data_IF_347493246677
#
_entry.id   IF_347493246677
#
_cell.length_a   1.000
_cell.length_b   1.000
_cell.length_c   1.000
_cell.angle_alpha   90.00
_cell.angle_beta   90.00
_cell.angle_gamma   90.00
#
_symmetry.space_group_name_H-M   'P 1'
#
loop_
_entity.id
_entity.type
_entity.pdbx_description
1 polymer ?
#
# COMPACT_ATOMS: atom_id res chain seq x y z
N UNK A 1 -6.81 -29.18 -65.71
CA UNK A 1 -6.00 -30.29 -65.39
C UNK A 1 -5.43 -30.27 -64.09
N UNK A 2 -5.67 -30.16 -62.85
CA UNK A 2 -4.98 -30.19 -61.17
C UNK A 2 -3.06 -29.46 -61.54
N UNK A 3 -3.63 -28.47 -60.72
CA UNK A 3 -2.38 -28.05 -60.34
C UNK A 3 -1.30 -28.46 -58.97
N UNK A 4 -0.11 -28.42 -59.09
CA UNK A 4 0.49 -28.93 -58.10
C UNK A 4 0.59 -27.66 -57.27
N UNK A 5 0.28 -28.70 -55.73
CA UNK A 5 0.97 -28.12 -54.38
C UNK A 5 1.60 -29.14 -53.13
N UNK A 6 2.49 -28.08 -53.03
CA UNK A 6 3.62 -28.42 -52.00
C UNK A 6 3.13 -28.95 -51.12
N UNK A 7 3.56 -30.34 -50.41
CA UNK A 7 3.02 -30.57 -48.88
C UNK A 7 3.88 -29.83 -48.19
N UNK A 8 3.96 -29.11 -47.15
CA UNK A 8 4.28 -28.59 -45.41
C UNK A 8 3.96 -29.97 -44.61
N UNK A 9 5.02 -30.57 -44.13
CA UNK A 9 5.24 -31.25 -42.97
C UNK A 9 4.62 -30.63 -41.80
N UNK A 10 3.18 -30.41 -41.62
CA UNK A 10 2.59 -30.55 -40.10
C UNK A 10 3.29 -30.82 -39.00
N UNK A 11 2.65 -30.18 -37.37
CA UNK A 11 2.63 -30.00 -36.26
C UNK A 11 3.73 -29.76 -35.50
N UNK A 12 4.25 -28.88 -35.23
CA UNK A 12 4.73 -28.48 -34.19
C UNK A 12 4.10 -28.80 -32.81
N UNK A 13 4.43 -29.58 -32.03
CA UNK A 13 4.38 -29.82 -30.61
C UNK A 13 4.59 -28.95 -29.87
N UNK A 14 3.55 -27.73 -29.12
CA UNK A 14 3.94 -26.61 -28.48
C UNK A 14 2.79 -26.30 -27.69
N UNK A 15 2.56 -27.41 -26.59
CA UNK A 15 1.22 -27.20 -25.83
C UNK A 15 1.64 -28.13 -24.40
N UNK A 16 1.96 -27.65 -23.61
CA UNK A 16 2.03 -28.45 -21.86
C UNK A 16 3.00 -27.70 -20.54
N UNK A 17 3.18 -26.61 -20.99
CA UNK A 17 4.22 -26.14 -19.61
C UNK A 17 3.29 -25.18 -18.49
N UNK A 18 2.10 -24.83 -19.35
CA UNK A 18 1.54 -23.78 -17.98
C UNK A 18 0.41 -24.44 -17.20
N UNK A 19 -0.25 -25.94 -17.26
CA UNK A 19 -1.11 -26.61 -16.57
C UNK A 19 -0.40 -26.91 -15.13
N UNK A 20 1.28 -27.27 -15.16
CA UNK A 20 2.02 -28.33 -14.35
C UNK A 20 2.31 -27.06 -13.17
N UNK A 21 2.42 -25.54 -13.58
CA UNK A 21 2.55 -24.79 -12.33
C UNK A 21 1.83 -24.96 -11.65
N UNK A 22 0.44 -24.76 -12.10
CA UNK A 22 -0.48 -24.27 -11.05
C UNK A 22 -1.16 -25.54 -10.20
N UNK A 23 -0.88 -26.39 -10.83
CA UNK A 23 -1.23 -27.89 -10.07
C UNK A 23 -0.11 -28.32 -8.44
N UNK A 24 1.30 -27.78 -9.42
CA UNK A 24 2.33 -28.05 -8.19
C UNK A 24 1.96 -26.60 -7.26
N UNK A 25 1.87 -25.50 -7.57
CA UNK A 25 1.46 -24.52 -6.66
C UNK A 25 0.08 -24.93 -5.64
N UNK A 26 -0.82 -25.32 -6.08
CA UNK A 26 -2.25 -26.00 -5.27
C UNK A 26 -1.79 -27.38 -4.11
N UNK A 27 -0.54 -28.09 -4.75
CA UNK A 27 0.15 -29.04 -3.85
C UNK A 27 1.23 -29.09 -2.53
N UNK A 28 1.53 -27.27 -2.76
CA UNK A 28 2.43 -26.88 -2.13
C UNK A 28 1.52 -26.24 -0.97
N UNK A 29 0.61 -25.51 -1.16
CA UNK A 29 -0.78 -24.80 -0.39
C UNK A 29 -1.49 -25.87 0.44
N UNK A 30 -1.73 -27.17 0.02
CA UNK A 30 -2.33 -28.00 0.73
C UNK A 30 -1.44 -29.14 1.56
N UNK A 31 -0.24 -29.01 1.22
CA UNK A 31 0.98 -29.44 1.68
C UNK A 31 1.09 -28.66 3.34
N UNK A 32 1.11 -26.84 3.07
CA UNK A 32 1.82 -25.75 4.39
C UNK A 32 0.40 -25.31 4.41
N UNK A 33 -1.16 -25.81 4.90
CA UNK A 33 -2.16 -24.97 5.32
C UNK A 33 -1.91 -23.79 6.18
N UNK A 34 -2.18 -22.87 5.87
CA UNK A 34 -2.00 -21.39 6.61
C UNK A 34 -2.46 -21.86 7.64
N UNK A 35 -1.22 -21.15 8.58
CA UNK A 35 -1.33 -21.10 10.09
C UNK A 35 -1.17 -19.93 10.88
N UNK A 36 -2.26 -19.66 11.57
CA UNK A 36 -1.85 -18.46 12.73
C UNK A 36 -1.80 -19.24 14.01
N UNK A 37 -0.82 -18.82 14.31
CA UNK A 37 -0.59 -18.91 16.47
C UNK A 37 -0.14 -17.94 17.38
N UNK A 38 -0.77 -17.68 18.33
CA UNK A 38 -0.14 -16.76 19.16
C UNK A 38 0.04 -17.28 20.40
N UNK A 39 1.12 -16.70 20.58
CA UNK A 39 1.73 -17.17 21.84
C UNK A 39 2.14 -15.57 22.93
N UNK A 40 0.99 -15.64 24.19
CA UNK A 40 1.19 -14.30 25.07
C UNK A 40 1.86 -14.76 26.14
N UNK A 41 2.47 -15.74 26.55
CA UNK A 41 3.13 -16.20 27.50
C UNK A 41 4.75 -16.27 27.55
N UNK A 42 5.83 -16.49 26.21
CA UNK A 42 7.00 -15.80 25.90
C UNK A 42 7.77 -14.67 25.91
N UNK A 43 6.45 -13.22 25.99
CA UNK A 43 7.19 -11.96 26.18
C UNK A 43 6.25 -11.18 27.06
N UNK A 44 6.75 -10.71 28.34
CA UNK A 44 5.91 -9.91 29.12
C UNK A 44 5.53 -9.10 28.47
N UNK A 45 6.03 -7.99 27.22
CA UNK A 45 5.66 -6.30 27.54
C UNK A 45 5.03 -6.95 26.00
N UNK A 46 4.83 -7.87 25.00
CA UNK A 46 3.84 -7.83 23.63
C UNK A 46 3.64 -9.00 23.91
N UNK A 47 2.47 -9.43 22.86
CA UNK A 47 1.48 -10.20 21.67
C UNK A 47 2.48 -11.20 20.94
N UNK A 48 2.47 -12.35 20.73
CA UNK A 48 3.86 -12.96 19.76
C UNK A 48 2.41 -13.65 18.75
N UNK A 49 2.97 -13.25 17.99
CA UNK A 49 1.97 -13.79 16.61
C UNK A 49 3.12 -14.84 15.09
N UNK A 50 2.35 -15.57 15.35
CA UNK A 50 3.44 -16.57 14.41
C UNK A 50 2.28 -16.56 13.18
N UNK A 51 2.90 -16.31 11.83
CA UNK A 51 2.04 -16.35 10.76
C UNK A 51 3.32 -17.78 9.91
N UNK A 52 2.43 -18.92 9.53
CA UNK A 52 2.99 -19.80 8.77
C UNK A 52 1.77 -19.97 7.25
N UNK A 53 2.59 -20.21 6.28
CA UNK A 53 1.74 -20.62 4.66
C UNK A 53 2.48 -20.74 4.20
N UNK A 54 1.88 -21.23 2.71
CA UNK A 54 2.85 -21.61 1.92
C UNK A 54 3.13 -20.07 1.01
N UNK A 55 4.20 -19.81 0.48
CA UNK A 55 4.82 -18.43 0.27
C UNK A 55 3.89 -18.21 -0.94
N UNK A 56 3.31 -17.30 -0.94
CA UNK A 56 2.14 -16.32 -2.25
C UNK A 56 2.84 -15.16 -2.40
N UNK A 57 3.57 -14.73 -3.71
CA UNK A 57 3.61 -13.10 -3.94
C UNK A 57 2.53 -12.02 -3.71
N UNK A 58 2.82 -11.15 -2.32
CA UNK A 58 2.33 -10.37 -1.41
C UNK A 58 1.91 -10.71 -0.16
N UNK A 59 1.91 -12.18 0.46
CA UNK A 59 1.92 -11.86 1.45
C UNK A 59 2.04 -11.13 2.73
N UNK A 60 3.02 -11.15 2.59
CA UNK A 60 3.76 -9.98 3.69
C UNK A 60 3.27 -8.76 3.66
N UNK A 61 2.29 -7.85 2.67
CA UNK A 61 1.84 -6.90 2.45
C UNK A 61 0.53 -7.03 3.14
N UNK A 62 -0.55 -8.22 2.61
CA UNK A 62 -1.56 -8.27 3.49
C UNK A 62 -1.46 -8.76 4.81
N UNK A 63 -0.94 -9.39 5.46
CA UNK A 63 -0.21 -9.45 7.00
C UNK A 63 -0.08 -8.59 7.32
N UNK A 64 0.62 -7.70 7.15
CA UNK A 64 0.56 -6.14 7.73
C UNK A 64 -0.39 -5.15 7.71
N UNK A 65 -1.15 -5.40 6.57
CA UNK A 65 -2.04 -4.78 6.17
C UNK A 65 -3.47 -4.53 7.13
N UNK A 66 -3.72 -6.31 7.36
CA UNK A 66 -4.62 -6.69 8.38
C UNK A 66 -4.15 -5.95 9.80
N UNK A 67 -2.68 -6.34 10.37
CA UNK A 67 -2.14 -5.73 11.68
C UNK A 67 -2.82 -3.91 11.90
N UNK A 68 -2.55 -2.90 10.43
CA UNK A 68 -2.26 -1.95 10.28
C UNK A 68 -3.84 -1.84 10.48
N UNK A 69 -4.99 -2.59 10.22
CA UNK A 69 -6.33 -2.16 10.24
C UNK A 69 -7.14 -2.56 11.65
N UNK A 70 -6.19 -3.44 12.33
CA UNK A 70 -6.35 -3.99 13.67
C UNK A 70 -5.89 -2.89 14.84
N UNK A 71 -5.01 -1.79 13.87
CA UNK A 71 -4.75 -0.70 14.83
C UNK A 71 -3.87 -1.26 15.94
N UNK A 72 -2.95 -2.20 15.53
CA UNK A 72 -1.47 -2.76 16.34
C UNK A 72 -0.34 -2.01 16.03
N UNK A 73 0.31 -2.40 16.95
CA UNK A 73 1.46 -1.39 16.55
C UNK A 73 2.80 -2.48 17.01
N UNK A 74 3.59 -2.43 15.64
CA UNK A 74 4.43 -3.60 15.44
C UNK A 74 5.52 -3.65 16.65
N UNK A 75 6.54 -3.81 17.48
CA UNK A 75 8.18 -3.60 18.01
C UNK A 75 8.76 -4.36 17.72
N UNK A 76 8.62 -5.69 17.22
CA UNK A 76 9.63 -6.25 16.52
C UNK A 76 8.67 -7.23 15.26
N UNK A 77 9.85 -7.53 14.41
CA UNK A 77 9.41 -8.49 12.99
C UNK A 77 10.15 -9.27 12.73
N UNK A 78 10.15 -10.60 12.57
CA UNK A 78 11.04 -11.45 11.85
C UNK A 78 10.38 -11.99 10.51
N UNK A 79 10.90 -11.87 9.35
CA UNK A 79 10.01 -12.12 8.57
C UNK A 79 11.14 -12.92 7.77
N UNK A 80 10.50 -14.59 7.16
CA UNK A 80 11.10 -15.52 6.09
C UNK A 80 10.15 -15.61 5.31
N UNK A 81 10.70 -15.90 3.83
CA UNK A 81 9.51 -16.17 2.55
C UNK A 81 10.37 -17.29 1.79
N UNK A 82 11.17 -18.25 2.09
CA UNK A 82 12.35 -18.70 1.54
C UNK A 82 12.02 -20.20 1.12
N UNK A 83 12.26 -21.00 -0.08
CA UNK A 83 11.69 -22.17 -0.08
C UNK A 83 10.34 -22.93 -0.86
N UNK A 84 9.60 -21.72 -1.01
CA UNK A 84 8.65 -22.17 -0.89
C UNK A 84 7.54 -21.57 0.31
N UNK A 85 8.23 -21.27 1.36
CA UNK A 85 7.23 -21.42 2.92
C UNK A 85 7.39 -20.07 3.02
N UNK A 86 6.40 -19.14 4.00
CA UNK A 86 6.38 -18.20 4.63
C UNK A 86 6.21 -18.10 6.05
N UNK A 87 7.02 -17.78 6.80
CA UNK A 87 6.93 -17.91 8.32
C UNK A 87 7.47 -16.62 9.25
N UNK A 88 6.42 -16.28 9.47
CA UNK A 88 6.87 -14.80 9.81
C UNK A 88 6.54 -14.57 11.31
N UNK A 89 6.87 -13.68 12.21
CA UNK A 89 6.79 -13.38 13.46
C UNK A 89 6.48 -12.03 13.53
N UNK A 90 5.37 -11.86 15.06
CA UNK A 90 5.24 -10.62 15.08
C UNK A 90 5.07 -9.71 16.78
N UNK A 91 5.76 -9.28 16.94
CA UNK A 91 5.57 -8.89 18.41
C UNK A 91 5.07 -7.34 18.53
N UNK A 92 3.61 -8.05 18.94
CA UNK A 92 2.56 -6.87 18.60
C UNK A 92 1.92 -5.97 20.25
N UNK A 93 1.68 -4.73 20.03
CA UNK A 93 1.03 -4.15 21.35
C UNK A 93 -0.30 -3.62 20.61
N UNK A 94 -0.99 -3.06 21.16
CA UNK A 94 -2.52 -2.53 21.15
C UNK A 94 -2.19 -0.86 20.97
N UNK A 95 -2.71 -0.23 20.09
CA UNK A 95 -2.55 1.13 19.69
C UNK A 95 -2.04 2.12 21.32
N UNK A 96 -2.60 1.43 22.48
CA UNK A 96 -2.04 2.39 23.63
C UNK A 96 -0.33 1.62 24.26
N UNK A 97 0.27 0.64 23.10
CA UNK A 97 1.47 0.16 23.68
C UNK A 97 1.34 -0.87 24.47
N UNK A 98 0.33 -1.71 25.33
CA UNK A 98 -0.29 -2.46 26.02
C UNK A 98 -0.23 -3.52 25.63
N UNK A 99 0.20 -4.56 25.74
CA UNK A 99 0.21 -6.08 25.66
C UNK A 99 -1.28 -6.58 25.82
N UNK A 100 -1.52 -7.44 24.85
CA UNK A 100 -2.90 -7.62 24.35
C UNK A 100 -3.19 -8.84 25.28
N UNK A 101 -4.41 -8.40 25.95
CA UNK A 101 -4.66 -9.42 27.06
C UNK A 101 -6.43 -10.15 26.88
N UNK A 102 -6.64 -9.15 26.24
CA UNK A 102 -8.08 -10.00 25.73
C UNK A 102 -8.23 -10.99 25.07
N UNK A 103 -9.10 -12.15 25.20
CA UNK A 103 -8.61 -13.39 24.87
C UNK A 103 -10.02 -13.29 23.40
N UNK A 104 -11.28 -12.41 23.56
CA UNK A 104 -11.80 -12.21 22.16
C UNK A 104 -11.07 -11.44 21.19
N UNK A 105 -10.20 -10.53 21.80
CA UNK A 105 -9.56 -9.94 20.81
C UNK A 105 -8.21 -10.63 20.03
N UNK A 106 -7.56 -11.22 20.98
CA UNK A 106 -7.20 -12.35 20.27
C UNK A 106 -6.98 -13.67 19.03
N UNK A 107 -8.08 -13.86 19.56
CA UNK A 107 -8.43 -14.90 18.36
C UNK A 107 -9.78 -13.89 17.36
N UNK A 108 -10.08 -12.92 17.73
CA UNK A 108 -10.49 -12.05 16.43
C UNK A 108 -9.35 -11.40 15.36
N UNK A 109 -7.74 -11.13 16.20
CA UNK A 109 -6.71 -10.89 15.39
C UNK A 109 -6.28 -12.39 14.67
N UNK A 110 -6.10 -13.62 15.56
CA UNK A 110 -5.83 -14.90 14.29
C UNK A 110 -6.93 -15.33 13.42
N UNK A 111 -8.35 -15.16 13.81
CA UNK A 111 -9.42 -14.62 12.42
C UNK A 111 -8.99 -14.26 11.62
N UNK A 112 -9.03 -12.72 11.51
CA UNK A 112 -8.41 -12.17 10.33
C UNK A 112 -7.20 -12.17 9.71
N UNK A 113 -6.62 -12.42 10.70
CA UNK A 113 -5.37 -12.73 9.76
C UNK A 113 -4.75 -13.99 9.36
N UNK A 114 -5.61 -14.86 9.39
CA UNK A 114 -6.18 -16.56 9.01
C UNK A 114 -6.86 -16.22 7.17
N UNK A 115 -8.44 -15.63 7.45
CA UNK A 115 -9.13 -15.13 6.50
C UNK A 115 -7.98 -14.52 5.54
N UNK A 116 -7.19 -13.39 5.79
CA UNK A 116 -6.57 -12.55 4.93
C UNK A 116 -5.47 -13.91 4.04
N UNK A 117 -4.88 -14.59 4.69
CA UNK A 117 -3.59 -16.03 4.18
C UNK A 117 -4.78 -17.16 3.59
N UNK A 118 -5.78 -17.09 3.82
CA UNK A 118 -6.19 -18.52 3.76
C UNK A 118 -7.20 -18.09 2.14
N UNK A 119 -7.17 -17.12 1.95
CA UNK A 119 -8.04 -16.36 0.85
C UNK A 119 -6.98 -16.48 -0.55
N UNK A 120 -7.98 -17.39 -1.67
CA UNK A 120 -6.57 -17.88 -2.57
C UNK A 120 -6.73 -16.40 -3.89
N UNK A 121 -6.75 -15.35 -3.25
CA UNK A 121 -6.23 -14.56 -4.55
C UNK A 121 -4.89 -14.42 -4.42
N UNK A 122 -4.18 -15.13 -5.51
CA UNK A 122 -2.97 -14.69 -5.48
C UNK A 122 -2.94 -12.99 -6.46
N UNK A 123 -2.18 -12.02 -5.59
CA UNK A 123 -1.53 -10.86 -6.23
C UNK A 123 -0.98 -11.10 -7.50
N UNK A 124 -1.27 -11.19 -8.66
CA UNK A 124 -0.97 -10.60 -9.84
C UNK A 124 -0.83 -9.25 -10.04
N UNK A 125 0.05 -8.54 -10.59
CA UNK A 125 0.60 -7.37 -10.54
C UNK A 125 0.10 -6.69 -11.74
N UNK A 126 -1.81 -7.35 -11.55
CA UNK A 126 -2.41 -6.80 -13.21
C UNK A 126 -2.85 -5.51 -12.48
N UNK A 127 -3.51 -4.42 -12.64
CA UNK A 127 -4.16 -3.32 -12.47
C UNK A 127 -5.63 -3.51 -12.57
N UNK A 128 -5.99 -4.86 -12.34
CA UNK A 128 -6.84 -4.95 -12.58
C UNK A 128 -8.14 -5.10 -10.91
N UNK A 129 -8.82 -4.30 -10.57
CA UNK A 129 -9.74 -4.25 -9.26
C UNK A 129 -9.88 -5.91 -8.87
N UNK A 130 -9.43 -5.45 -7.42
CA UNK A 130 -10.29 -6.86 -6.38
C UNK A 130 -11.61 -7.22 -7.08
N UNK A 131 -11.93 -8.34 -7.88
CA UNK A 131 -12.73 -9.65 -7.83
C UNK A 131 -13.46 -9.82 -6.66
N UNK A 132 -14.05 -8.91 -5.86
CA UNK A 132 -14.99 -8.92 -5.19
C UNK A 132 -16.18 -8.28 -5.61
N UNK A 133 -17.35 -9.13 -5.87
CA UNK A 133 -18.77 -8.49 -6.21
C UNK A 133 -18.90 -6.83 -5.49
N UNK A 134 -18.75 -6.18 -6.26
CA UNK A 134 -19.16 -4.65 -5.30
C UNK A 134 -20.20 -4.12 -5.17
N UNK A 135 -21.10 -4.78 -3.80
CA UNK A 135 -22.05 -3.65 -3.62
C UNK A 135 -21.12 -2.68 -2.82
N UNK A 136 -21.11 -1.55 -3.98
CA UNK A 136 -20.49 -0.55 -2.97
C UNK A 136 -21.53 0.58 -3.03
N UNK A 137 -21.65 0.65 -1.84
CA UNK A 137 -22.58 1.67 -1.77
C UNK A 137 -22.42 3.17 -1.48
N UNK A 138 -21.10 3.17 -2.11
CA UNK A 138 -20.74 4.88 -2.69
C UNK A 138 -19.96 4.95 -3.89
N UNK A 139 -19.75 5.70 -4.43
CA UNK A 139 -18.64 6.29 -5.30
C UNK A 139 -17.08 6.52 -5.06
N UNK A 140 -16.44 5.79 -5.65
CA UNK A 140 -14.87 6.19 -5.48
C UNK A 140 -14.32 7.25 -5.86
N UNK A 141 -13.46 8.82 -5.47
CA UNK A 141 -13.00 9.61 -6.28
C UNK A 141 -11.58 9.19 -6.23
N UNK A 142 -10.95 9.19 -7.23
CA UNK A 142 -9.39 9.42 -6.93
C UNK A 142 -9.26 10.78 -7.90
N UNK A 143 -8.13 11.88 -6.63
CA UNK A 143 -7.61 12.49 -7.64
C UNK A 143 -5.93 12.85 -7.40
N UNK A 144 -5.30 13.14 -8.58
CA UNK A 144 -3.85 13.31 -8.37
C UNK A 144 -3.30 14.62 -9.08
N UNK A 145 -2.21 15.03 -7.95
CA UNK A 145 -1.85 16.45 -9.02
C UNK A 145 -0.90 17.68 -8.13
N UNK A 146 -0.50 18.56 -8.14
CA UNK A 146 0.10 19.96 -8.01
C UNK A 146 -0.35 20.15 -6.55
N UNK A 147 -0.18 19.78 -5.36
CA UNK A 147 -0.77 21.06 -4.04
C UNK A 147 -0.72 22.48 -4.08
N UNK A 148 -2.02 22.68 -3.69
CA UNK A 148 -1.90 24.23 -3.82
C UNK A 148 -2.81 25.05 -2.68
N UNK A 149 -2.42 26.18 -1.94
CA UNK A 149 -3.11 26.98 -1.11
C UNK A 149 -4.73 26.57 -1.77
N UNK A 150 -5.77 26.45 -0.99
CA UNK A 150 -6.69 26.50 -1.66
C UNK A 150 -7.88 25.35 -2.85
N UNK A 151 -6.49 24.48 -2.93
CA UNK A 151 -7.44 22.95 -4.07
C UNK A 151 -7.90 22.79 -3.07
N UNK A 152 -8.05 22.10 -1.81
CA UNK A 152 -9.23 20.97 -1.18
C UNK A 152 -10.69 22.22 -1.01
N UNK A 153 -10.43 23.15 -0.85
CA UNK A 153 -11.36 24.27 -0.72
C UNK A 153 -12.41 24.25 -2.41
N UNK A 154 -11.51 24.38 -3.22
CA UNK A 154 -11.89 24.47 -4.04
C UNK A 154 -12.85 22.54 -4.91
N UNK A 155 -12.16 21.59 -4.61
CA UNK A 155 -12.49 20.60 -4.16
C UNK A 155 -13.97 20.63 -3.69
N UNK A 156 -13.90 20.58 -2.23
CA UNK A 156 -14.92 20.69 -1.59
C UNK A 156 -16.37 21.16 -2.33
N UNK A 157 -16.41 22.50 -2.98
CA UNK A 157 -16.86 23.16 -3.60
C UNK A 157 -17.48 22.91 -4.16
N UNK A 158 -16.75 21.99 -5.52
CA UNK A 158 -17.38 20.97 -6.84
C UNK A 158 -18.65 20.17 -6.15
N UNK A 159 -17.91 19.27 -5.12
CA UNK A 159 -18.79 18.24 -5.13
C UNK A 159 -20.16 18.47 -3.94
N UNK A 160 -19.92 19.88 -2.85
CA UNK A 160 -21.27 20.59 -2.75
C UNK A 160 -22.16 20.50 -3.44
N UNK A 161 -21.39 21.26 -4.67
CA UNK A 161 -22.20 22.03 -5.79
C UNK A 161 -23.03 20.71 -7.05
N UNK A 162 -22.62 19.75 -7.00
CA UNK A 162 -22.99 18.46 -7.53
C UNK A 162 -23.72 17.85 -6.51
N UNK A 163 -24.20 18.42 -5.69
CA UNK A 163 -25.10 17.15 -4.52
C UNK A 163 -24.47 16.07 -4.27
N UNK A 164 -23.13 15.80 -4.13
CA UNK A 164 -22.40 14.90 -4.02
C UNK A 164 -22.23 14.98 -2.13
N UNK A 165 -22.58 13.61 -1.10
CA UNK A 165 -22.28 13.60 -0.04
C UNK A 165 -21.30 12.65 0.34
N UNK A 166 -20.62 13.46 1.06
CA UNK A 166 -18.91 13.20 1.21
C UNK A 166 -19.12 11.82 2.54
N UNK A 167 -18.73 10.73 2.37
CA UNK A 167 -18.78 9.49 3.48
C UNK A 167 -17.69 10.13 4.46
N UNK A 168 -16.48 9.68 3.32
CA UNK A 168 -14.74 9.57 4.01
C UNK A 168 -14.19 10.17 2.68
N UNK A 169 -13.29 10.97 3.30
CA UNK A 169 -12.14 11.39 2.66
C UNK A 169 -10.87 11.47 2.94
N UNK A 170 -9.74 10.92 2.44
CA UNK A 170 -8.45 10.75 2.88
C UNK A 170 -7.56 11.66 1.98
N UNK A 171 -6.52 12.49 2.36
CA UNK A 171 -5.80 13.35 1.34
C UNK A 171 -4.28 13.22 2.01
N UNK A 172 -3.50 12.91 1.11
CA UNK A 172 -1.91 12.62 1.24
C UNK A 172 -1.69 13.95 0.38
N UNK A 173 -0.43 14.99 1.00
CA UNK A 173 0.64 15.56 0.53
C UNK A 173 1.99 15.26 0.95
N UNK A 174 2.68 15.72 -0.33
CA UNK A 174 4.48 15.39 0.24
C UNK A 174 5.24 16.15 -1.22
N UNK A 175 5.72 16.67 -1.00
CA UNK A 175 6.54 17.10 -2.09
C UNK A 175 6.04 17.92 -2.92
N UNK A 176 5.05 18.66 -2.83
CA UNK A 176 4.06 19.42 -3.87
C UNK A 176 2.97 18.55 -4.39
N UNK A 177 3.13 17.43 -4.27
CA UNK A 177 2.20 16.34 -4.79
C UNK A 177 1.10 16.08 -3.85
N UNK A 178 -0.31 16.45 -4.68
CA UNK A 178 -1.57 15.71 -3.46
C UNK A 178 -2.24 14.49 -4.31
N UNK A 179 -2.54 13.96 -3.58
CA UNK A 179 -3.44 12.43 -3.55
C UNK A 179 -4.65 12.72 -2.74
N UNK A 180 -5.89 12.21 -3.69
CA UNK A 180 -7.17 12.01 -2.36
C UNK A 180 -7.96 11.49 -2.91
N UNK A 181 -8.30 10.09 -2.32
CA UNK A 181 -9.04 9.22 -2.18
C UNK A 181 -10.70 10.13 -1.55
N UNK A 182 -11.54 9.56 -2.22
CA UNK A 182 -12.95 10.47 -1.58
C UNK A 182 -13.87 9.34 -1.86
N UNK A 183 -14.99 9.45 -0.80
CA UNK A 183 -15.98 8.29 -0.99
C UNK A 183 -17.15 9.15 -1.19
N UNK A 184 -17.81 8.98 -1.92
CA UNK A 184 -18.98 9.89 -2.35
C UNK A 184 -20.61 9.13 -2.32
N UNK A 185 -21.66 9.83 -1.85
CA UNK A 185 -22.90 9.05 -2.39
C UNK A 185 -24.14 10.57 -2.83
N UNK A 186 -24.70 9.97 -3.28
CA UNK A 186 -26.11 10.88 -4.03
C UNK A 186 -26.42 11.96 -3.12
N UNK A 187 -26.55 13.11 -2.52
CA UNK A 187 -26.97 13.51 -1.54
C UNK A 187 -28.59 13.26 -1.33
N UNK A 188 -29.56 12.92 -2.54
CA UNK A 188 -30.62 12.75 -2.42
C UNK A 188 -30.95 11.06 -2.31
N UNK A 189 -30.82 9.90 -3.08
CA UNK A 189 -30.75 9.36 -2.46
C UNK A 189 -29.90 8.32 -1.68
N UNK A 190 -28.49 8.90 -0.96
CA UNK A 190 -28.03 8.18 -0.16
C UNK A 190 -26.96 6.79 -0.94
N UNK A 191 -27.01 6.70 -2.00
CA UNK A 191 -26.62 5.21 -2.45
C UNK A 191 -25.75 6.03 -3.56
N UNK A 192 -25.09 5.41 -4.34
CA UNK A 192 -23.45 5.45 -4.91
C UNK A 192 -24.14 6.14 -6.26
N UNK A 193 -23.43 6.96 -6.97
CA UNK A 193 -24.08 7.38 -7.96
C UNK A 193 -23.71 6.80 -9.42
N UNK A 194 -24.40 6.54 -9.76
CA UNK A 194 -24.39 5.45 -11.16
C UNK A 194 -24.63 6.16 -12.39
N UNK A 195 -25.10 7.28 -12.36
CA UNK A 195 -25.33 7.77 -13.33
C UNK A 195 -24.15 8.62 -13.84
N UNK A 196 -23.60 7.63 -15.21
CA UNK A 196 -22.66 8.14 -16.30
C UNK A 196 -22.41 9.48 -16.78
N UNK A 197 -23.80 10.20 -16.96
CA UNK A 197 -23.37 11.45 -17.48
C UNK A 197 -23.03 12.45 -15.99
N UNK A 198 -23.71 12.27 -14.69
CA UNK A 198 -23.32 13.14 -13.71
C UNK A 198 -21.65 13.00 -12.89
N UNK A 199 -21.40 11.55 -13.46
CA UNK A 199 -19.91 10.71 -13.31
C UNK A 199 -19.14 11.85 -14.03
N UNK A 200 -19.59 11.96 -15.42
CA UNK A 200 -18.37 12.47 -16.69
C UNK A 200 -18.24 14.30 -15.90
N UNK A 201 -19.88 14.60 -15.49
CA UNK A 201 -19.35 16.02 -15.23
C UNK A 201 -19.04 16.23 -13.90
N UNK A 202 -18.84 15.65 -12.99
CA UNK A 202 -17.89 15.46 -11.57
C UNK A 202 -16.22 15.10 -11.90
N UNK A 203 -16.01 14.51 -12.54
CA UNK A 203 -14.81 14.22 -13.46
C UNK A 203 -14.26 15.00 -14.14
N UNK A 204 -14.93 16.05 -15.06
CA UNK A 204 -14.64 16.62 -15.91
C UNK A 204 -14.42 18.59 -14.91
N UNK A 205 -15.39 18.27 -13.88
CA UNK A 205 -15.20 19.36 -13.14
C UNK A 205 -14.24 19.67 -12.08
N UNK A 206 -13.54 18.20 -11.77
CA UNK A 206 -12.72 18.21 -10.60
C UNK A 206 -11.41 17.73 -11.41
N UNK A 207 -11.34 17.76 -12.58
CA UNK A 207 -10.35 17.72 -12.88
C UNK A 207 -9.70 19.09 -13.91
N UNK A 208 -10.71 19.96 -13.92
CA UNK A 208 -10.65 21.45 -13.91
C UNK A 208 -9.62 21.97 -12.62
N UNK A 209 -10.38 22.16 -11.46
CA UNK A 209 -9.66 22.17 -10.34
C UNK A 209 -8.44 21.44 -10.18
N UNK A 210 -7.94 20.10 -10.58
CA UNK A 210 -6.62 19.88 -10.38
C UNK A 210 -6.04 20.15 -11.29
N UNK A 211 -6.21 20.20 -12.67
CA UNK A 211 -5.45 21.23 -14.12
C UNK A 211 -5.19 22.73 -14.05
N UNK A 212 -5.16 23.01 -12.89
CA UNK A 212 -4.35 24.31 -12.94
C UNK A 212 -3.64 24.88 -13.54
N UNK A 213 -3.43 25.24 -14.86
CA UNK A 213 -1.93 25.60 -15.79
C UNK A 213 -1.38 24.63 -15.89
N UNK A 214 -1.26 23.63 -15.48
CA UNK A 214 -0.25 22.22 -15.90
C UNK A 214 -1.40 20.86 -15.76
N UNK A 215 -0.63 20.14 -17.39
CA UNK A 215 -1.30 19.14 -17.60
C UNK A 215 -1.22 17.44 -16.91
N UNK A 216 -0.29 17.30 -15.80
CA UNK A 216 -0.34 16.29 -14.62
C UNK A 216 -1.26 15.63 -14.07
N UNK A 217 -2.04 16.24 -14.09
CA UNK A 217 -3.40 15.80 -12.73
C UNK A 217 -4.40 15.16 -13.26
N UNK A 218 -4.51 14.13 -12.56
CA UNK A 218 -5.52 12.63 -12.85
C UNK A 218 -6.86 12.53 -12.04
N UNK A 219 -7.41 12.54 -12.69
CA UNK A 219 -9.09 12.24 -11.88
C UNK A 219 -9.96 10.91 -12.38
N UNK A 220 -9.74 9.69 -11.38
CA UNK A 220 -10.27 8.29 -11.29
C UNK A 220 -11.72 8.73 -10.92
N UNK A 221 -12.81 8.11 -11.42
CA UNK A 221 -13.98 7.64 -10.92
C UNK A 221 -13.92 6.03 -10.57
N UNK A 222 -13.88 5.10 -9.59
CA UNK A 222 -14.55 4.14 -9.54
C UNK A 222 -15.77 3.56 -9.04
N UNK A 223 -15.85 2.26 -8.94
CA UNK A 223 -16.33 1.58 -8.23
C UNK A 223 -15.77 0.45 -7.49
N UNK A 224 -15.68 -0.16 -6.37
CA UNK A 224 -14.72 -0.51 -5.53
C UNK A 224 -14.38 -0.52 -4.12
N UNK A 225 -14.18 -1.41 -3.71
CA UNK A 225 -13.23 -1.30 -2.38
C UNK A 225 -11.94 -1.58 -2.58
N UNK A 226 -11.30 -0.29 -2.18
CA UNK A 226 -9.35 -0.42 -2.03
C UNK A 226 -8.99 0.12 -0.42
N UNK A 227 -8.52 -0.92 -0.01
CA UNK A 227 -7.19 -0.25 0.81
C UNK A 227 -6.77 1.56 1.02
N UNK A 228 -7.65 2.02 1.33
CA UNK A 228 -7.32 3.23 1.07
C UNK A 228 -5.99 4.13 1.11
N UNK A 229 -5.24 3.65 2.03
CA UNK A 229 -4.45 4.00 2.70
C UNK A 229 -2.96 3.34 1.38
N UNK A 230 -3.12 1.76 0.66
CA UNK A 230 -2.19 1.50 -0.13
C UNK A 230 -2.71 1.92 -1.90
N UNK A 231 -3.74 2.67 -1.89
CA UNK A 231 -4.37 3.23 -2.69
C UNK A 231 -3.25 4.53 -2.50
N UNK A 232 -3.28 5.01 -1.89
CA UNK A 232 -2.64 6.39 -1.70
C UNK A 232 -1.03 6.39 -2.01
N UNK A 233 -0.73 5.49 -1.46
CA UNK A 233 0.52 5.27 -1.59
C UNK A 233 0.72 4.57 -3.25
N UNK A 234 0.26 4.31 -3.80
CA UNK A 234 0.32 3.34 -5.60
C UNK A 234 -0.35 5.06 -6.06
N UNK A 235 -0.51 5.72 -5.76
CA UNK A 235 -1.18 7.23 -6.64
C UNK A 235 0.17 8.16 -6.06
N UNK A 236 0.70 8.51 -5.18
CA UNK A 236 1.88 9.43 -4.85
C UNK A 236 2.81 8.68 -5.26
N UNK A 237 3.19 7.07 -5.60
CA UNK A 237 4.62 6.69 -6.55
C UNK A 237 4.14 6.70 -8.26
N UNK A 238 2.65 6.89 -8.51
CA UNK A 238 2.55 6.94 -9.96
C UNK A 238 2.81 8.51 -10.19
N UNK A 239 2.81 9.46 -9.09
CA UNK A 239 3.26 11.24 -9.52
C UNK A 239 4.38 11.07 -9.15
N UNK A 240 5.55 10.36 -8.95
CA UNK A 240 6.57 10.58 -8.45
C UNK A 240 7.13 11.29 -7.43
N UNK A 241 6.04 11.81 -6.70
CA UNK A 241 6.29 12.25 -5.12
C UNK A 241 7.92 12.18 -4.67
N UNK A 242 8.31 10.99 -4.70
CA UNK A 242 9.87 10.67 -4.47
C UNK A 242 10.63 12.06 -5.53
N UNK A 243 10.35 11.90 -6.19
CA UNK A 243 11.65 12.96 -7.20
C UNK A 243 11.70 14.35 -6.47
N UNK A 244 13.15 14.32 -5.47
CA UNK A 244 13.20 15.70 -4.63
C UNK A 244 14.58 16.48 -5.92
N UNK A 245 14.54 17.54 -6.07
CA UNK A 245 15.17 18.44 -6.77
C UNK A 245 16.15 18.84 -5.75
N UNK A 246 17.48 18.86 -6.38
CA UNK A 246 18.61 18.94 -5.74
C UNK A 246 18.56 19.96 -4.36
N UNK A 247 18.06 21.18 -5.15
CA UNK A 247 18.33 22.28 -3.63
C UNK A 247 17.74 22.20 -2.74
N UNK A 248 17.30 21.23 -2.48
CA UNK A 248 16.55 20.99 -1.32
C UNK A 248 17.56 20.69 0.35
N UNK A 249 18.50 20.02 -0.36
CA UNK A 249 19.57 18.86 0.68
C UNK A 249 20.51 19.27 1.02
N UNK A 250 20.60 21.18 1.16
CA UNK A 250 22.23 22.02 1.52
C UNK A 250 22.29 21.65 3.00
N UNK A 251 21.23 21.25 4.08
CA UNK A 251 21.59 21.57 5.69
C UNK A 251 21.16 19.98 6.30
N UNK A 252 21.97 19.07 6.96
CA UNK A 252 22.34 18.60 7.44
C UNK A 252 21.81 17.51 7.65
N UNK A 253 22.14 15.96 7.85
CA UNK A 253 22.45 14.54 7.23
C UNK A 253 20.73 14.67 7.82
N UNK A 254 19.88 14.80 6.75
CA UNK A 254 18.10 14.28 7.33
C UNK A 254 17.75 12.89 7.41
N UNK A 255 17.05 12.66 8.79
CA UNK A 255 16.70 11.23 8.83
C UNK A 255 15.55 11.48 8.02
N UNK A 256 14.84 10.78 6.92
CA UNK A 256 15.87 9.20 7.47
C UNK A 256 16.78 9.02 6.31
N UNK A 257 17.23 7.88 7.19
CA UNK A 257 18.50 7.23 6.66
C UNK A 257 18.50 5.81 5.83
N UNK A 258 18.61 5.84 4.33
CA UNK A 258 17.93 4.38 3.89
C UNK A 258 19.29 4.20 3.12
N UNK A 259 19.86 2.94 2.79
CA UNK A 259 21.00 2.48 2.06
C UNK A 259 20.44 1.08 1.30
N UNK A 260 20.73 0.84 0.14
CA UNK A 260 20.71 -0.33 -0.44
C UNK A 260 22.55 -0.75 -0.85
N UNK A 261 22.65 -1.98 -0.44
CA UNK A 261 23.44 -2.32 -1.05
C UNK A 261 23.46 -4.00 -1.65
N UNK A 262 24.26 -4.03 -2.47
CA UNK A 262 24.28 -6.28 -2.99
C UNK A 262 24.85 -6.96 -2.11
N UNK A 263 24.60 -7.91 -1.63
CA UNK A 263 24.97 -9.07 -0.77
C UNK A 263 25.22 -10.06 -1.87
N UNK A 264 26.42 -9.85 -2.82
CA UNK A 264 27.27 -10.72 -3.85
C UNK A 264 27.23 -12.07 -3.72
N UNK A 265 27.04 -12.66 -1.97
CA UNK A 265 26.98 -14.30 -2.09
C UNK A 265 26.11 -14.87 -1.86
N UNK A 266 24.66 -14.23 -1.67
CA UNK A 266 23.83 -14.83 -1.94
C UNK A 266 22.18 -14.19 -2.79
N UNK A 267 23.17 -13.46 -3.73
CA UNK A 267 22.35 -12.72 -4.92
C UNK A 267 20.60 -11.93 -4.54
N UNK A 268 20.80 -11.20 -3.37
CA UNK A 268 20.12 -10.33 -2.76
C UNK A 268 20.46 -9.04 -2.29
N UNK A 269 19.63 -8.09 -2.35
CA UNK A 269 20.05 -6.08 -2.18
C UNK A 269 19.60 -6.45 -1.10
N UNK A 270 19.99 -6.12 -0.13
CA UNK A 270 19.84 -5.79 1.39
C UNK A 270 19.14 -3.97 1.44
N UNK A 271 18.12 -3.50 2.23
CA UNK A 271 17.92 -2.49 2.40
C UNK A 271 17.94 -2.47 3.72
N UNK A 272 18.76 -1.32 3.96
CA UNK A 272 18.66 -0.79 5.48
C UNK A 272 18.36 0.46 5.86
N UNK A 273 17.26 0.48 6.76
CA UNK A 273 16.38 2.02 7.14
C UNK A 273 16.23 2.03 8.72
N UNK A 274 16.90 3.53 8.61
CA UNK A 274 16.38 4.00 10.32
C UNK A 274 15.87 5.52 10.54
N UNK A 275 14.76 5.45 10.83
CA UNK A 275 14.18 6.56 10.89
C UNK A 275 13.59 6.76 12.26
N UNK A 276 12.76 7.97 12.56
CA UNK A 276 11.78 8.20 13.66
C UNK A 276 10.83 7.26 14.07
N UNK A 277 10.63 6.63 15.00
CA UNK A 277 9.71 5.25 15.01
C UNK A 277 8.02 6.23 15.38
N UNK A 278 7.50 5.13 14.32
CA UNK A 278 5.61 5.50 14.20
C UNK A 278 4.72 4.40 13.97
N UNK A 279 3.50 5.24 13.90
CA UNK A 279 2.30 4.10 13.68
C UNK A 279 2.86 3.93 12.53
N UNK A 280 2.13 3.11 11.80
CA UNK A 280 2.12 2.36 10.01
C UNK A 280 3.74 2.37 8.99
N UNK A 281 4.35 2.64 9.98
CA UNK A 281 5.89 3.01 9.41
C UNK A 281 6.18 0.94 8.51
N UNK A 282 5.85 -0.08 9.02
CA UNK A 282 6.20 -1.32 8.47
C UNK A 282 5.25 -1.29 7.06
N UNK A 283 3.73 -1.25 7.74
CA UNK A 283 3.12 -0.79 6.25
C UNK A 283 3.55 0.11 4.76
N UNK A 284 4.07 0.90 5.48
CA UNK A 284 4.21 2.42 4.87
C UNK A 284 5.59 1.71 3.80
N UNK A 285 6.28 1.42 4.54
CA UNK A 285 8.14 0.66 3.36
C UNK A 285 7.64 -1.03 2.93
N UNK A 286 7.05 -2.18 3.34
CA UNK A 286 6.97 -3.02 2.89
C UNK A 286 5.80 -2.96 1.62
N UNK A 287 4.80 -1.52 1.67
CA UNK A 287 3.78 -1.31 1.05
C UNK A 287 4.92 -0.40 -0.58
N UNK A 288 5.64 0.11 -0.08
CA UNK A 288 6.43 0.91 -1.15
C UNK A 288 7.34 -0.37 -1.71
N UNK A 289 7.92 -1.27 -1.12
CA UNK A 289 8.49 -2.41 -2.03
C UNK A 289 7.75 -3.21 -2.63
N UNK A 290 7.00 -3.48 -2.15
CA UNK A 290 5.99 -4.33 -2.88
C UNK A 290 5.30 -3.39 -4.16
N UNK A 291 5.00 -2.53 -4.30
CA UNK A 291 4.74 -1.71 -5.17
C UNK A 291 6.01 -1.75 -6.42
N UNK A 292 7.36 -1.13 -5.84
CA UNK A 292 8.45 -1.24 -6.41
C UNK A 292 8.82 -2.42 -6.96
N UNK A 293 7.70 -3.55 -6.88
CA UNK A 293 7.85 -5.51 -7.42
C UNK A 293 9.17 -5.84 -6.74
N UNK A 294 9.47 -5.35 -5.87
CA UNK A 294 10.66 -6.08 -4.85
C UNK A 294 9.32 -7.07 -4.04
N UNK A 295 10.23 -8.21 -4.05
CA UNK A 295 9.68 -9.17 -2.82
C UNK A 295 10.69 -9.17 -1.77
N UNK A 296 10.36 -9.33 -0.18
CA UNK A 296 10.60 -9.50 0.73
C UNK A 296 11.30 -10.54 0.85
N UNK A 297 12.54 -11.77 1.23
CA UNK A 297 13.05 -13.08 1.48
C UNK A 297 13.30 -13.18 2.69
N UNK A 298 13.90 -12.03 3.14
CA UNK A 298 14.17 -11.84 4.95
C UNK A 298 13.98 -10.89 5.18
N UNK A 299 13.55 -10.48 6.67
CA UNK A 299 13.15 -8.96 7.04
C UNK A 299 13.86 -8.84 8.88
N UNK A 300 14.15 -7.73 9.35
CA UNK A 300 14.01 -7.64 10.30
C UNK A 300 13.53 -6.31 11.01
N UNK A 301 12.69 -6.61 11.89
CA UNK A 301 11.93 -4.83 12.46
C UNK A 301 12.46 -4.43 13.75
N UNK A 302 12.96 -3.40 13.99
CA UNK A 302 12.87 -3.36 15.60
C UNK A 302 12.33 -1.87 15.73
N UNK A 303 11.67 -1.22 17.17
CA UNK A 303 11.03 -0.09 17.06
C UNK A 303 11.47 -0.15 18.64
N UNK A 304 12.07 -0.98 19.26
CA UNK A 304 12.41 -1.07 20.97
C UNK A 304 13.16 0.52 20.88
N UNK A 305 13.91 0.62 20.21
CA UNK A 305 15.10 1.86 20.55
C UNK A 305 14.17 3.04 20.73
N UNK A 306 15.04 4.28 20.75
CA UNK A 306 14.72 5.71 20.23
C UNK A 306 14.65 6.07 19.14
N UNK A 307 14.94 4.68 17.74
CA UNK A 307 14.12 5.24 16.74
C UNK A 307 13.96 3.52 15.91
N UNK A 308 13.44 3.79 14.76
CA UNK A 308 13.15 2.26 14.48
C UNK A 308 13.96 2.10 13.30
N UNK A 309 14.74 0.83 13.49
CA UNK A 309 15.58 -0.06 12.76
C UNK A 309 14.47 -0.83 11.22
N UNK A 310 14.99 -1.14 10.44
CA UNK A 310 14.20 -1.96 9.58
C UNK A 310 15.23 -2.35 8.53
N UNK A 311 15.57 -3.85 8.52
CA UNK A 311 16.36 -4.62 7.37
C UNK A 311 15.39 -5.71 6.33
N UNK A 312 16.28 -5.47 5.35
CA UNK A 312 15.31 -6.44 4.18
C UNK A 312 16.14 -6.63 2.94
N UNK A 313 16.03 -7.90 3.37
CA UNK A 313 16.46 -8.75 1.97
C UNK A 313 15.85 -8.58 0.72
N UNK A 314 16.26 -8.48 -0.69
CA UNK A 314 15.03 -7.97 -1.26
C UNK A 314 15.76 -8.71 -2.55
N UNK A 315 14.79 -9.01 -3.67
CA UNK A 315 14.99 -9.57 -4.92
C UNK A 315 13.52 -8.50 -5.68
N UNK A 316 13.98 -8.54 -7.13
CA UNK A 316 13.40 -8.00 -7.89
C UNK A 316 12.30 -9.10 -8.29
N UNK A 317 11.26 -9.05 -8.90
CA UNK A 317 10.24 -10.11 -8.70
C UNK A 317 10.17 -10.81 -10.11
N UNK A 318 10.97 -10.65 -10.78
CA UNK A 318 12.13 -11.55 -11.97
C UNK A 318 13.35 -12.49 -11.22
N UNK A 319 13.59 -12.30 -9.83
CA UNK A 319 14.45 -12.96 -8.96
C UNK A 319 15.74 -12.07 -8.84
N UNK A 320 15.90 -10.81 -9.68
CA UNK A 320 17.69 -10.65 -9.97
C UNK A 320 18.01 -9.67 -8.82
N UNK A 321 18.72 -8.88 -8.26
CA UNK A 321 19.19 -8.18 -7.35
C UNK A 321 18.98 -7.19 -8.13
N UNK A 322 19.49 -5.57 -7.07
CA UNK A 322 19.47 -4.36 -8.05
C UNK A 322 20.63 -4.40 -8.62
N UNK A 323 19.93 -4.30 -9.79
CA UNK A 323 21.61 -3.91 -11.00
C UNK A 323 22.20 -2.67 -11.27
N UNK A 324 21.39 -1.98 -10.94
CA UNK A 324 21.85 -0.45 -11.33
C UNK A 324 21.93 0.84 -9.87
N UNK A 325 22.80 1.97 -10.09
CA UNK A 325 22.79 2.92 -9.56
C UNK A 325 21.57 3.78 -9.23
N UNK A 326 20.50 3.84 -10.97
CA UNK A 326 19.66 4.65 -10.72
C UNK A 326 18.29 3.47 -10.24
N UNK A 327 18.39 2.69 -10.13
CA UNK A 327 17.35 1.61 -9.26
C UNK A 327 17.65 1.59 -8.11
N UNK A 328 18.66 1.93 -7.83
CA UNK A 328 19.34 2.15 -5.89
C UNK A 328 18.73 3.57 -5.57
N UNK A 329 19.10 3.93 -6.41
CA UNK A 329 18.56 5.78 -5.97
C UNK A 329 17.17 5.80 -5.99
N UNK A 330 16.46 5.41 -7.02
CA UNK A 330 14.79 5.31 -6.95
C UNK A 330 14.23 4.46 -5.64
N UNK A 331 14.43 3.75 -5.09
CA UNK A 331 14.67 2.84 -3.97
C UNK A 331 14.39 3.40 -2.82
N UNK A 332 15.97 4.12 -2.72
CA UNK A 332 16.54 5.17 -1.71
C UNK A 332 15.17 6.24 -1.43
N UNK A 333 15.16 6.91 -2.60
CA UNK A 333 13.85 8.28 -2.87
C UNK A 333 12.67 7.78 -2.26
N UNK A 334 12.10 6.57 -3.12
CA UNK A 334 10.65 5.67 -2.81
C UNK A 334 10.64 5.84 -1.11
N UNK A 335 11.49 4.74 -0.61
CA UNK A 335 11.39 4.63 0.63
C UNK A 335 11.43 6.08 1.95
N UNK A 336 12.56 6.92 1.57
CA UNK A 336 12.67 8.02 2.28
C UNK A 336 11.42 8.84 2.19
N UNK A 337 10.71 9.12 0.97
CA UNK A 337 9.30 9.89 0.79
C UNK A 337 8.21 8.78 1.26
N UNK A 338 8.07 7.60 1.10
CA UNK A 338 6.92 6.90 1.91
C UNK A 338 7.15 6.96 3.62
N UNK A 339 8.84 7.23 4.37
CA UNK A 339 8.51 7.47 5.62
C UNK A 339 8.29 9.00 6.13
N UNK A 340 8.54 9.98 5.11
CA UNK A 340 7.97 11.34 5.05
C UNK A 340 6.91 11.35 5.63
N UNK A 341 5.89 10.94 4.59
CA UNK A 341 4.47 11.03 4.13
C UNK A 341 3.97 11.47 5.21
N UNK A 342 3.69 10.57 6.33
CA UNK A 342 2.95 11.29 7.75
C UNK A 342 3.75 11.41 9.11
N UNK A 343 4.82 11.74 8.77
CA UNK A 343 5.79 12.58 9.90
C UNK A 343 5.09 13.80 10.71
N UNK A 344 4.20 14.02 9.94
CA UNK A 344 3.48 14.66 10.62
C UNK A 344 2.45 14.29 11.78
N UNK A 345 1.75 13.78 11.61
CA UNK A 345 0.74 13.10 12.61
C UNK A 345 0.78 12.90 14.08
N UNK A 346 2.45 13.28 14.30
CA UNK A 346 2.18 13.67 15.48
C UNK A 346 2.66 15.07 16.64
N UNK A 347 2.32 15.80 15.49
CA UNK A 347 2.40 17.39 15.88
C UNK A 347 0.94 17.81 16.07
N UNK A 348 0.03 17.36 16.91
CA UNK A 348 -1.43 18.14 17.12
C UNK A 348 -1.31 19.81 18.11
N UNK A 349 -1.53 20.59 17.82
CA UNK A 349 -3.20 20.89 16.80
C UNK A 349 -2.06 22.04 16.12
N UNK A 350 -2.35 22.06 14.74
CA UNK A 350 -1.59 22.83 13.62
C UNK A 350 -2.59 24.10 13.91
N UNK A 351 -2.29 25.43 14.16
CA UNK A 351 -3.16 26.81 13.68
C UNK A 351 -3.06 26.46 12.53
N UNK A 352 -4.24 26.57 12.01
CA UNK A 352 -4.81 26.43 10.42
C UNK A 352 -5.59 28.03 10.26
N UNK A 353 -4.86 28.98 9.91
CA UNK A 353 -5.20 30.53 9.33
C UNK A 353 -6.32 30.08 8.26
N UNK A 354 -7.45 30.37 8.00
CA UNK A 354 -8.40 30.30 6.85
C UNK A 354 -9.13 29.06 6.67
N UNK A 355 -8.91 28.02 6.56
CA UNK A 355 -8.96 26.87 6.46
C UNK A 355 -10.41 26.18 7.22
N UNK A 356 -10.54 26.82 8.79
CA UNK A 356 -11.36 26.15 9.59
C UNK A 356 -12.92 26.29 9.35
N UNK A 357 -13.27 27.02 8.05
CA UNK A 357 -14.63 27.59 8.14
C UNK A 357 -14.98 26.72 6.58
N UNK A 358 -14.58 26.02 5.56
CA UNK A 358 -14.96 24.93 4.73
C UNK A 358 -14.68 23.65 5.29
N UNK A 359 -14.02 23.11 6.52
CA UNK A 359 -14.10 21.70 6.87
C UNK A 359 -15.12 21.09 8.31
N UNK A 360 -16.03 22.33 8.26
CA UNK A 360 -17.38 21.60 9.55
C UNK A 360 -18.33 21.23 8.26
N UNK A 361 -18.44 21.11 7.11
CA UNK A 361 -19.02 20.01 6.47
C UNK A 361 -19.00 18.67 6.23
N UNK A 362 -17.79 18.32 6.70
CA UNK A 362 -17.85 16.90 6.00
C UNK A 362 -17.16 16.14 7.48
N UNK A 363 -18.36 15.37 8.05
CA UNK A 363 -17.98 14.44 9.21
C UNK A 363 -16.44 13.99 9.09
N UNK A 364 -15.97 13.29 8.33
CA UNK A 364 -14.84 12.54 8.45
C UNK A 364 -13.95 12.82 7.47
N UNK A 365 -13.30 13.68 7.37
CA UNK A 365 -11.88 14.38 6.34
C UNK A 365 -10.36 13.72 7.18
N UNK A 366 -9.49 13.15 6.89
CA UNK A 366 -8.27 13.32 6.83
C UNK A 366 -7.20 13.57 6.70
N UNK A 367 -6.74 14.41 6.54
CA UNK A 367 -5.45 15.43 5.59
C UNK A 367 -4.41 15.09 6.32
N UNK A 368 -3.48 14.18 5.86
CA UNK A 368 -2.14 13.72 6.07
C UNK A 368 -1.02 14.27 5.17
N UNK A 369 -0.11 15.24 6.05
CA UNK A 369 0.70 16.13 5.85
C UNK A 369 -0.10 17.82 5.28
N UNK A 370 1.01 18.69 5.48
CA UNK A 370 0.56 20.16 5.42
C UNK A 370 2.27 21.02 5.23
#
# INVERSE_FOLDING_TARGET
MAAFADGDPSSSSSCSSWDSDDEYQKFIQKMNPPRVTIDNASCANATTIHVDSANKYGILLEVVQVLTDLKLIVKKAYISSDGGWFMDVFNVTNQSGQKIMNESALEGIKDNIYKSIASSSCFLPSRRAIGFEPSSDYTLIELTGIDRPGLLSEVSAVLTNLDCNVMNAEVWTHNKRAAAVIQVTDRKSGLAILDAERLGRIKERLRNVFNGRSRDAKTIVAMGITHTERRLHQMMLEDRDYERYDKDRENANPMPMVSVVNWLQKDYSVVTMRCKDRPKLLFDTVCTLTDMQYVVYHGSVDTEGPQAYQEYYIRHIDGSPVNSEAERKRIIQCLEAAIERRVSEENGPFLLDGAHAVFLQWPEVRVVNR
#
